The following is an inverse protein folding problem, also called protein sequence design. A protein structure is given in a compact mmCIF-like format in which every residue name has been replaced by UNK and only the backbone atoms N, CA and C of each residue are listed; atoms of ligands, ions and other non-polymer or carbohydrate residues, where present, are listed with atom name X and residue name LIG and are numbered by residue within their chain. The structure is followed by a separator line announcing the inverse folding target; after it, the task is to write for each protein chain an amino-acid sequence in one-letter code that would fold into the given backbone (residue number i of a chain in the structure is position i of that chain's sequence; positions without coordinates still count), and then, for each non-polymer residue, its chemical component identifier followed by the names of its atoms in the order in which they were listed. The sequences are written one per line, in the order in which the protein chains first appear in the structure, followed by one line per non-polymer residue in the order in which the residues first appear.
data_IF_149566336782
#
_entry.id   IF_149566336782
#
_cell.length_a   1.000
_cell.length_b   1.000
_cell.length_c   1.000
_cell.angle_alpha   90.00
_cell.angle_beta   90.00
_cell.angle_gamma   90.00
#
_symmetry.space_group_name_H-M   'P 1'
#
loop_
_entity.id
_entity.type
_entity.pdbx_description
1 polymer ?
#
# COMPACT_ATOMS: atom_id res chain seq x y z
N UNK A 1 15.44 -10.06 21.02
CA UNK A 1 15.55 -9.31 20.06
C UNK A 1 14.79 -9.69 19.62
N UNK A 2 13.98 -8.03 18.55
CA UNK A 2 13.32 -8.89 17.29
C UNK A 2 13.22 -8.15 15.68
N UNK A 3 13.84 -8.81 15.00
CA UNK A 3 14.26 -8.30 13.75
C UNK A 3 12.66 -8.61 12.70
N UNK A 4 12.47 -7.16 12.09
CA UNK A 4 11.54 -7.53 11.05
C UNK A 4 11.83 -6.98 10.02
N UNK A 5 11.61 -8.30 8.45
CA UNK A 5 12.19 -8.01 7.54
C UNK A 5 10.61 -7.44 6.38
N UNK A 6 11.07 -6.31 6.05
CA UNK A 6 9.76 -5.30 5.50
C UNK A 6 10.40 -5.80 4.10
N UNK A 7 9.61 -6.74 3.14
CA UNK A 7 10.12 -6.78 2.01
C UNK A 7 8.58 -6.07 1.12
N UNK A 8 9.19 -5.40 0.31
CA UNK A 8 7.99 -4.52 -0.97
C UNK A 8 8.82 -4.59 -2.19
N UNK A 9 7.87 -4.63 -3.75
CA UNK A 9 8.77 -4.14 -4.87
C UNK A 9 9.07 -2.72 -4.98
N UNK A 10 8.30 -1.75 -4.10
CA UNK A 10 7.81 -0.17 -4.05
C UNK A 10 9.19 0.31 -4.09
N UNK A 11 9.75 1.87 -4.93
CA UNK A 11 10.50 2.31 -5.03
C UNK A 11 11.23 2.98 -3.62
N UNK A 12 9.88 3.20 -2.93
CA UNK A 12 9.59 3.96 -1.37
C UNK A 12 8.98 3.29 -0.73
N UNK A 13 9.25 3.32 0.50
CA UNK A 13 8.57 2.46 1.75
C UNK A 13 7.29 3.08 2.44
N UNK A 14 6.04 2.04 2.07
CA UNK A 14 4.92 2.10 2.69
C UNK A 14 3.88 2.71 1.40
N UNK A 15 4.36 3.06 0.48
CA UNK A 15 3.32 3.87 -0.73
C UNK A 15 2.72 3.07 -1.28
N UNK A 16 3.07 1.79 -1.05
CA UNK A 16 2.41 0.89 -2.12
C UNK A 16 1.77 1.08 -3.50
N UNK A 17 0.63 0.93 -3.60
CA UNK A 17 -0.32 1.22 -5.13
C UNK A 17 -0.01 2.69 -5.73
N UNK A 18 -0.16 3.74 -4.35
CA UNK A 18 -0.14 5.50 -4.41
C UNK A 18 1.27 5.81 -4.19
N UNK A 19 2.35 5.45 -5.28
CA UNK A 19 3.47 6.01 -5.54
C UNK A 19 3.19 7.07 -6.07
N UNK A 20 4.11 8.14 -4.98
CA UNK A 20 4.64 9.27 -4.70
C UNK A 20 5.03 10.00 -6.37
N UNK A 21 5.50 8.96 -7.16
CA UNK A 21 5.53 9.46 -8.55
C UNK A 21 4.97 9.70 -9.29
N UNK A 22 3.86 9.05 -9.41
CA UNK A 22 2.36 9.82 -10.00
C UNK A 22 1.85 10.37 -10.20
N UNK A 23 1.30 10.78 -11.46
CA UNK A 23 0.32 11.84 -11.88
C UNK A 23 -0.23 13.00 -10.58
N UNK A 24 0.00 13.84 -10.44
CA UNK A 24 -0.18 14.31 -9.21
C UNK A 24 -2.29 14.81 -9.81
N UNK A 25 -2.68 14.64 -11.14
CA UNK A 25 -4.43 14.63 -11.77
C UNK A 25 -4.67 13.39 -11.16
N UNK A 26 -4.10 12.21 -10.78
CA UNK A 26 -4.76 11.35 -9.99
C UNK A 26 -5.32 11.38 -8.47
N UNK A 27 -6.85 11.71 -8.46
CA UNK A 27 -7.42 12.26 -7.06
C UNK A 27 -7.24 10.65 -6.44
N UNK A 28 -7.55 10.62 -4.75
CA UNK A 28 -8.03 9.79 -3.85
C UNK A 28 -9.20 9.68 -4.03
N UNK A 29 -10.27 8.55 -3.75
CA UNK A 29 -11.63 8.75 -3.79
C UNK A 29 -12.31 9.03 -2.27
N UNK A 30 -11.34 9.44 -1.21
CA UNK A 30 -11.46 9.60 -0.03
C UNK A 30 -11.23 10.88 0.30
N UNK A 31 -11.96 12.04 0.94
CA UNK A 31 -11.44 12.74 1.79
C UNK A 31 -10.35 13.18 2.25
N UNK A 32 -9.93 14.22 2.62
CA UNK A 32 -8.30 14.21 3.05
C UNK A 32 -8.12 13.86 4.92
N UNK A 33 -9.58 14.68 5.51
CA UNK A 33 -9.54 14.43 6.77
C UNK A 33 -10.07 13.37 7.21
N UNK A 34 -10.44 12.27 6.06
CA UNK A 34 -11.06 10.65 6.56
C UNK A 34 -9.95 9.79 6.54
N UNK A 35 -8.78 10.26 5.78
CA UNK A 35 -7.61 9.73 5.26
C UNK A 35 -5.96 9.78 6.59
N UNK A 36 -6.05 8.47 7.57
CA UNK A 36 -5.00 8.68 8.66
C UNK A 36 -4.34 6.96 8.81
N UNK A 37 -2.94 7.02 9.18
CA UNK A 37 -2.72 6.00 9.61
C UNK A 37 -2.66 5.57 11.38
N UNK A 38 -2.90 6.69 11.64
CA UNK A 38 -2.95 6.62 13.01
C UNK A 38 -4.10 6.41 14.03
N UNK A 39 -4.13 5.62 15.29
CA UNK A 39 -4.87 5.30 15.88
C UNK A 39 -5.84 6.39 16.67
N UNK A 40 -7.07 6.62 17.10
CA UNK A 40 -8.00 7.49 17.90
C UNK A 40 -8.58 6.47 18.55
N UNK A 41 -9.06 6.97 19.92
CA UNK A 41 -9.85 6.70 20.86
C UNK A 41 -11.25 5.99 20.37
N UNK A 42 -11.66 5.59 19.28
CA UNK A 42 -12.41 4.90 18.35
C UNK A 42 -12.16 3.23 18.17
N UNK A 43 -10.48 3.12 18.13
CA UNK A 43 -10.00 1.77 18.03
C UNK A 43 -9.83 1.40 19.45
N UNK A 44 -10.71 0.19 19.49
CA UNK A 44 -10.52 -0.71 20.56
C UNK A 44 -10.17 -1.91 20.74
N UNK A 45 -9.38 -1.96 22.22
CA UNK A 45 -8.47 -3.31 21.96
C UNK A 45 -7.09 -3.46 20.92
N UNK A 46 -6.49 -1.97 20.62
CA UNK A 46 -5.56 -1.74 20.04
C UNK A 46 -3.78 -1.89 20.36
N UNK A 47 -4.28 -1.85 22.10
CA UNK A 47 -2.99 -2.18 22.86
C UNK A 47 -2.49 -0.36 22.66
N UNK A 48 -1.21 -0.29 23.04
CA UNK A 48 -0.26 1.29 22.83
C UNK A 48 -1.09 1.63 21.63
N UNK A 49 -2.03 2.96 21.30
CA UNK A 49 -2.14 3.57 20.61
C UNK A 49 -0.97 4.82 20.38
N UNK A 50 -0.51 5.23 19.12
CA UNK A 50 0.34 6.02 18.70
C UNK A 50 -0.46 7.41 17.76
N UNK A 51 -0.62 8.40 18.62
CA UNK A 51 -1.53 9.71 17.83
C UNK A 51 -0.71 10.22 16.67
N UNK A 52 -1.15 10.94 15.29
CA UNK A 52 -0.73 11.30 14.61
C UNK A 52 -1.90 11.93 13.78
N UNK A 53 -1.47 13.00 13.03
CA UNK A 53 -1.87 13.49 11.65
C UNK A 53 -2.50 12.83 10.44
N UNK A 54 -3.38 13.49 10.41
CA UNK A 54 -4.54 12.74 9.27
C UNK A 54 -3.46 13.74 7.92
N UNK A 55 -3.68 13.12 6.97
CA UNK A 55 -3.16 13.64 5.35
C UNK A 55 -3.73 14.56 5.15
N UNK A 56 -5.09 14.97 5.82
CA UNK A 56 -5.34 16.57 5.69
C UNK A 56 -4.58 17.74 6.61
N UNK A 57 -4.07 17.10 7.90
CA UNK A 57 -3.18 18.01 8.72
C UNK A 57 -1.95 17.84 8.66
N UNK A 58 -1.70 16.51 7.69
CA UNK A 58 0.08 16.71 7.90
C UNK A 58 0.11 17.43 6.48
N UNK A 59 -1.03 17.23 5.08
CA UNK A 59 -0.46 18.26 4.23
C UNK A 59 -0.59 19.77 4.42
N UNK A 60 -0.90 19.87 5.38
CA UNK A 60 -1.32 21.66 5.64
C UNK A 60 0.24 21.97 6.56
N UNK A 61 1.12 20.86 7.24
CA UNK A 61 2.29 21.59 7.55
C UNK A 61 3.30 21.77 6.86
N UNK A 62 3.27 21.08 5.51
CA UNK A 62 4.08 20.82 4.61
C UNK A 62 4.23 21.97 3.10
N UNK A 63 4.77 22.50 3.35
CA UNK A 63 4.91 23.38 2.05
C UNK A 63 4.98 22.57 0.56
N UNK A 64 3.28 22.97 0.04
CA UNK A 64 3.42 21.69 -1.11
C UNK A 64 3.26 23.20 -2.21
N UNK A 65 4.33 23.22 -3.23
CA UNK A 65 4.64 23.81 -4.24
C UNK A 65 3.71 23.19 -5.40
N UNK A 66 3.08 22.06 -5.15
CA UNK A 66 2.05 21.73 -6.05
C UNK A 66 0.87 22.44 -5.99
N UNK A 67 0.33 22.62 -5.01
CA UNK A 67 -0.68 23.24 -4.83
C UNK A 67 -0.74 25.18 -4.74
N UNK A 68 0.42 25.17 -5.52
CA UNK A 68 1.06 26.59 -5.77
C UNK A 68 0.13 28.07 -5.08
N UNK A 69 0.29 27.27 -3.65
CA UNK A 69 -0.39 28.45 -2.96
C UNK A 69 -1.77 28.71 -2.44
N UNK A 70 -2.62 27.64 -3.46
CA UNK A 70 -4.03 27.46 -2.40
C UNK A 70 -4.33 26.07 -1.39
N UNK A 71 -4.98 26.94 -0.65
CA UNK A 71 -5.17 26.06 0.82
C UNK A 71 -5.40 24.78 0.83
N UNK A 72 -5.17 24.11 1.13
CA UNK A 72 -5.81 22.74 1.51
C UNK A 72 -6.94 22.84 2.62
N UNK A 73 -8.19 21.88 1.77
CA UNK A 73 -9.51 22.15 3.12
C UNK A 73 -9.72 20.75 3.47
N UNK A 74 -10.41 20.55 4.71
CA UNK A 74 -10.90 19.06 5.47
C UNK A 74 -11.31 17.89 4.10
N UNK A 75 -12.34 19.03 3.41
CA UNK A 75 -13.08 17.78 1.97
C UNK A 75 -12.43 17.98 1.05
N UNK A 76 -11.16 18.51 0.82
CA UNK A 76 -10.17 17.99 -0.62
C UNK A 76 -9.69 16.41 -0.32
N UNK A 77 -10.35 16.13 -1.94
CA UNK A 77 -9.60 15.32 -2.65
C UNK A 77 -8.17 15.56 -3.12
N UNK A 78 -7.56 14.98 -2.38
CA UNK A 78 -5.91 15.39 -2.62
C UNK A 78 -5.00 14.06 -3.67
N UNK A 79 -4.03 14.39 -4.34
CA UNK A 79 -3.71 13.57 -5.23
C UNK A 79 -3.22 12.03 -4.50
N UNK A 80 -2.96 10.98 -4.81
CA UNK A 80 -2.58 9.76 -4.82
C UNK A 80 -1.25 9.87 -4.40
N UNK A 81 -0.35 10.63 -5.58
CA UNK A 81 1.56 11.05 -5.30
C UNK A 81 1.57 11.62 -4.01
N UNK A 82 0.61 12.62 -3.03
CA UNK A 82 0.65 13.54 -1.95
C UNK A 82 0.22 12.40 -0.69
N UNK A 83 -0.65 11.55 -1.24
CA UNK A 83 -1.07 10.20 -0.42
C UNK A 83 0.01 9.13 -0.11
N UNK A 84 0.79 8.79 -1.40
CA UNK A 84 2.46 8.53 -1.25
C UNK A 84 3.47 9.12 -0.06
N UNK A 85 3.14 10.37 -0.46
CA UNK A 85 4.28 11.03 0.36
C UNK A 85 4.09 10.97 1.60
N UNK A 86 2.94 11.09 1.82
CA UNK A 86 1.99 11.45 3.78
C UNK A 86 2.45 9.32 4.22
N UNK A 87 2.14 8.44 3.27
CA UNK A 87 2.40 6.91 3.74
C UNK A 87 3.95 6.79 3.48
N UNK A 88 4.71 7.43 3.06
CA UNK A 88 6.20 7.47 3.00
C UNK A 88 6.88 7.84 4.63
N UNK A 89 6.00 8.98 4.89
CA UNK A 89 6.52 9.69 5.99
C UNK A 89 5.88 9.24 6.98
N UNK A 90 4.92 8.47 7.31
CA UNK A 90 4.27 7.78 8.25
C UNK A 90 5.36 6.84 8.51
N UNK A 91 5.67 5.39 7.62
CA UNK A 91 6.79 5.15 7.80
C UNK A 91 7.69 5.17 8.82
N UNK A 92 8.32 6.43 7.86
CA UNK A 92 9.94 6.81 8.50
C UNK A 92 9.59 7.06 9.98
N UNK A 93 8.53 8.08 10.50
CA UNK A 93 7.99 8.70 11.77
C UNK A 93 8.37 7.15 12.56
N UNK A 94 7.54 5.93 11.93
CA UNK A 94 7.51 4.70 12.73
C UNK A 94 8.40 3.78 12.86
N UNK A 95 9.50 4.03 12.02
CA UNK A 95 10.99 3.33 12.06
C UNK A 95 11.86 4.38 13.36
N UNK A 96 11.93 5.38 13.05
CA UNK A 96 12.98 6.21 13.74
C UNK A 96 12.37 6.25 15.57
N UNK A 97 11.24 5.46 15.63
CA UNK A 97 11.20 6.00 17.07
C UNK A 97 10.96 4.80 17.36
N UNK A 98 11.18 3.28 17.28
CA UNK A 98 11.40 2.14 17.59
C UNK A 98 11.73 1.54 19.00
N UNK A 99 10.98 1.02 19.46
CA UNK A 99 11.41 0.88 20.88
C UNK A 99 12.85 -0.14 20.74
N UNK A 100 13.91 0.11 22.18
CA UNK A 100 14.82 -0.78 22.11
C UNK A 100 14.52 -2.19 21.74
N UNK A 101 15.59 -2.77 21.21
CA UNK A 101 15.48 -4.18 20.68
C UNK A 101 14.71 -4.46 19.56
N UNK A 102 13.84 -3.75 18.96
CA UNK A 102 13.28 -3.74 17.46
C UNK A 102 14.22 -3.17 16.60
N UNK A 103 14.49 -4.06 15.38
CA UNK A 103 15.04 -3.87 14.38
C UNK A 103 14.24 -3.89 12.97
N UNK A 104 14.74 -3.38 12.17
CA UNK A 104 13.84 -3.39 11.02
C UNK A 104 14.77 -3.39 9.64
N UNK A 105 14.15 -4.21 8.57
CA UNK A 105 15.84 -4.81 7.32
C UNK A 105 14.27 -4.52 6.41
N UNK A 106 14.92 -3.37 5.21
CA UNK A 106 14.25 -2.71 4.44
C UNK A 106 14.75 -4.19 3.19
N UNK A 107 13.88 -4.54 2.25
CA UNK A 107 14.02 -5.03 0.69
C UNK A 107 13.46 -4.72 -0.17
N UNK A 108 13.86 -4.52 -0.66
CA UNK A 108 13.23 -3.69 -2.11
C UNK A 108 12.72 -4.83 -3.27
N UNK A 109 12.38 -5.89 -2.73
CA UNK A 109 12.21 -7.24 -3.93
C UNK A 109 10.58 -7.69 -3.95
N UNK A 110 10.67 -8.65 -4.78
CA UNK A 110 9.92 -9.36 -4.86
C UNK A 110 9.36 -10.75 -3.98
N UNK A 111 8.53 -11.76 -2.86
CA UNK A 111 8.69 -12.96 -2.66
C UNK A 111 7.67 -13.55 -3.77
N UNK A 112 8.87 -14.56 -4.14
CA UNK A 112 7.96 -15.02 -5.04
C UNK A 112 7.45 -16.30 -4.79
N UNK A 113 7.94 -16.86 -4.07
CA UNK A 113 7.36 -18.22 -2.97
C UNK A 113 7.60 -18.05 -1.01
N UNK A 114 6.82 -19.21 -0.90
CA UNK A 114 6.94 -19.15 0.50
C UNK A 114 6.40 -20.84 1.27
N UNK A 115 7.99 -21.07 1.63
CA UNK A 115 7.29 -22.12 2.18
C UNK A 115 7.55 -22.92 3.53
N UNK A 116 6.65 -23.36 4.37
CA UNK A 116 6.88 -23.91 5.68
C UNK A 116 7.76 -24.87 5.93
N UNK A 117 8.87 -25.16 6.82
CA UNK A 117 9.79 -26.30 6.65
C UNK A 117 9.67 -27.33 8.30
N UNK A 118 9.98 -27.91 8.71
CA UNK A 118 9.48 -29.12 9.30
C UNK A 118 10.01 -28.58 10.69
N UNK A 119 10.32 -27.98 11.10
CA UNK A 119 10.89 -27.11 11.99
C UNK A 119 9.92 -25.88 12.69
N UNK A 120 8.83 -25.63 12.00
CA UNK A 120 8.19 -24.78 11.93
C UNK A 120 8.02 -22.79 11.22
N UNK A 121 9.80 -22.91 10.97
CA UNK A 121 9.51 -21.90 10.31
C UNK A 121 9.33 -21.51 9.07
N UNK A 122 9.44 -20.38 8.62
CA UNK A 122 9.12 -20.33 6.93
C UNK A 122 10.47 -19.38 6.29
N UNK A 123 10.71 -20.46 4.77
CA UNK A 123 11.31 -19.91 3.99
C UNK A 123 11.06 -19.27 3.00
N UNK A 124 11.37 -17.80 2.48
CA UNK A 124 11.15 -16.90 1.47
C UNK A 124 12.08 -17.16 0.76
N UNK A 125 11.01 -17.08 -0.46
CA UNK A 125 12.65 -17.16 -1.78
C UNK A 125 12.18 -16.09 -2.41
N UNK A 126 12.87 -15.09 -2.77
CA UNK A 126 13.04 -13.55 -3.15
C UNK A 126 13.08 -13.88 -4.84
N UNK A 127 12.95 -12.60 -5.66
CA UNK A 127 13.38 -13.02 -7.06
C UNK A 127 14.65 -12.21 -7.33
N UNK A 128 15.62 -11.95 -6.65
CA UNK A 128 16.99 -12.17 -6.69
C UNK A 128 17.14 -13.10 -6.42
N UNK A 129 17.11 -14.33 -6.14
CA UNK A 129 17.35 -15.70 -5.78
C UNK A 129 17.89 -15.65 -4.66
N UNK A 130 17.86 -14.58 -3.40
CA UNK A 130 17.66 -14.60 -2.33
C UNK A 130 17.36 -15.43 -1.40
N UNK A 131 17.07 -16.32 -0.29
CA UNK A 131 16.33 -17.33 0.40
C UNK A 131 16.23 -16.21 1.56
N UNK A 132 15.85 -16.01 2.86
CA UNK A 132 15.34 -15.20 3.65
C UNK A 132 14.80 -16.63 4.81
N UNK A 133 15.00 -16.64 6.04
CA UNK A 133 14.38 -17.74 6.47
C UNK A 133 13.59 -16.62 8.47
N UNK A 134 12.80 -17.19 8.36
CA UNK A 134 11.94 -16.33 9.26
C UNK A 134 10.75 -17.16 10.07
N UNK A 135 10.42 -16.61 11.54
CA UNK A 135 9.65 -17.56 12.74
C UNK A 135 8.38 -17.15 12.01
N UNK A 136 7.94 -16.17 11.88
CA UNK A 136 6.55 -15.99 11.24
C UNK A 136 7.07 -14.95 9.82
N UNK A 137 5.70 -14.99 9.31
CA UNK A 137 4.87 -13.57 8.10
C UNK A 137 3.99 -13.39 8.12
N UNK A 138 3.72 -12.24 7.90
CA UNK A 138 2.36 -10.91 7.73
C UNK A 138 2.43 -10.91 6.50
N UNK A 139 1.16 -10.97 6.00
CA UNK A 139 1.00 -10.80 4.44
C UNK A 139 0.34 -9.46 4.26
N UNK A 140 0.71 -8.62 3.98
CA UNK A 140 0.31 -7.75 3.62
C UNK A 140 0.53 -6.39 1.77
N UNK A 141 0.08 -7.88 0.95
CA UNK A 141 0.60 -7.86 -0.76
C UNK A 141 -0.73 -6.84 -1.04
N UNK A 142 -1.77 -6.34 -0.92
CA UNK A 142 -2.78 -6.22 -1.13
C UNK A 142 -4.00 -7.12 -1.49
N UNK A 143 -4.79 -6.46 -2.56
CA UNK A 143 -5.06 -7.78 -3.30
C UNK A 143 -4.51 -7.99 -4.47
N UNK A 144 -4.87 -9.84 -4.38
CA UNK A 144 -4.24 -10.17 -5.86
C UNK A 144 -4.69 -10.10 -7.29
N UNK A 145 -4.03 -10.76 -8.12
CA UNK A 145 -4.50 -10.57 -9.79
C UNK A 145 -5.65 -11.23 -9.28
N UNK A 146 -6.55 -10.65 -10.34
CA UNK A 146 -7.98 -11.15 -10.90
C UNK A 146 -7.84 -12.31 -12.12
N UNK A 147 -8.13 -13.35 -11.80
CA UNK A 147 -8.09 -14.48 -12.79
C UNK A 147 -9.37 -14.48 -13.26
N UNK A 148 -9.56 -14.73 -14.39
CA UNK A 148 -11.12 -14.65 -14.95
C UNK A 148 -11.80 -16.27 -14.40
N UNK A 149 -12.95 -16.27 -14.34
CA UNK A 149 -13.50 -17.11 -13.74
C UNK A 149 -13.77 -18.05 -14.65
N UNK A 150 -14.91 -19.10 -14.61
CA UNK A 150 -15.38 -19.97 -15.77
C UNK A 150 -16.20 -19.08 -16.68
N UNK A 151 -17.02 -17.94 -15.78
CA UNK A 151 -18.67 -17.28 -16.06
C UNK A 151 -17.84 -16.47 -16.88
N UNK A 152 -16.87 -15.78 -16.30
CA UNK A 152 -16.08 -14.46 -17.09
C UNK A 152 -15.69 -14.39 -18.29
N UNK A 153 -15.37 -15.98 -18.25
CA UNK A 153 -14.67 -16.54 -19.94
C UNK A 153 -15.54 -16.60 -20.56
N UNK A 154 -16.91 -16.80 -20.10
CA UNK A 154 -17.64 -16.89 -20.97
C UNK A 154 -18.48 -16.03 -21.54
N UNK A 155 -18.54 -14.42 -20.33
CA UNK A 155 -18.61 -13.09 -21.08
C UNK A 155 -17.68 -12.93 -22.10
N UNK A 156 -16.40 -13.11 -22.07
CA UNK A 156 -15.30 -12.82 -22.94
C UNK A 156 -15.31 -13.36 -24.07
N UNK A 157 -15.73 -14.98 -24.26
CA UNK A 157 -16.22 -15.31 -25.27
C UNK A 157 -17.33 -14.91 -25.94
N UNK A 158 -18.80 -14.49 -25.74
CA UNK A 158 -19.94 -14.03 -26.01
C UNK A 158 -19.64 -12.56 -26.56
N UNK A 159 -18.76 -12.23 -25.40
CA UNK A 159 -17.83 -10.49 -26.64
C UNK A 159 -17.39 -10.43 -27.90
N UNK A 160 -16.49 -12.04 -28.32
CA UNK A 160 -15.62 -12.24 -29.06
C UNK A 160 -16.58 -12.17 -29.99
N UNK A 161 -17.42 -13.43 -29.87
CA UNK A 161 -18.31 -14.21 -30.65
C UNK A 161 -19.81 -12.74 -31.45
N UNK A 162 -20.02 -11.89 -30.61
CA UNK A 162 -20.83 -11.13 -31.36
C UNK A 162 -20.94 -9.95 -31.62
N UNK A 163 -18.86 -9.32 -31.24
CA UNK A 163 -18.44 -8.06 -31.59
C UNK A 163 -19.04 -7.45 -33.33
N UNK A 164 -19.22 -8.19 -33.95
CA UNK A 164 -19.22 -8.27 -35.42
C UNK A 164 -21.16 -7.70 -35.55
N UNK A 165 -21.90 -8.07 -34.59
CA UNK A 165 -23.20 -7.79 -34.52
C UNK A 165 -23.43 -6.59 -33.57
N UNK A 166 -22.81 -6.33 -32.25
CA UNK A 166 -22.74 -4.89 -31.64
C UNK A 166 -20.83 -4.88 -31.41
N UNK A 167 -20.53 -3.77 -31.80
CA UNK A 167 -19.11 -3.94 -31.76
C UNK A 167 -18.95 -3.00 -30.64
N UNK A 168 -19.68 -2.41 -29.52
CA UNK A 168 -19.90 -1.87 -28.35
C UNK A 168 -20.44 -3.06 -26.92
N UNK A 169 -20.26 -4.21 -27.35
CA UNK A 169 -20.44 -5.35 -26.44
C UNK A 169 -18.96 -5.55 -25.48
N UNK A 170 -17.70 -5.07 -25.99
CA UNK A 170 -16.91 -5.17 -24.89
C UNK A 170 -16.43 -3.71 -24.63
N UNK A 171 -17.04 -3.49 -23.37
CA UNK A 171 -17.74 -2.23 -22.45
C UNK A 171 -16.40 -2.50 -21.42
N UNK A 172 -15.10 -1.97 -22.08
CA UNK A 172 -14.27 -1.09 -21.17
C UNK A 172 -13.66 0.36 -22.02
#
# INVERSE_FOLDING_TARGET
ELDIYLIDPGRYHGQGVHSSEQSDNLLINTVACQVTMFGDESVLNCGPMRKGPSLFEWAKKINNEQYKGREIKENDYLSRALLGKYLNWCHDELVNNLPKGIRVHHYFETVNDLQRLNDGRLKLFLANDCTLYVDCAILTTGHGQNFLDNEENKYTKFVEECCSVNPHLNYF
#
